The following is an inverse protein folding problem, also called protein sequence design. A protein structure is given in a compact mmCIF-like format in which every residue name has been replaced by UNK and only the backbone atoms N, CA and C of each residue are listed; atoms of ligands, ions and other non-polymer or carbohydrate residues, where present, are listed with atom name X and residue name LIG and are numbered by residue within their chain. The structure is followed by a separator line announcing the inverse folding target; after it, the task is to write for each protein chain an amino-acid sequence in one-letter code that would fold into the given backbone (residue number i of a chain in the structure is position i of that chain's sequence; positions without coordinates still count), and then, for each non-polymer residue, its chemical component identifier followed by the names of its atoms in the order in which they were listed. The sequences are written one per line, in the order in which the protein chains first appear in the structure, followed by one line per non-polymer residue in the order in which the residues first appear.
data_IF_381878681948
#
_entry.id   IF_381878681948
#
_cell.length_a   1.000
_cell.length_b   1.000
_cell.length_c   1.000
_cell.angle_alpha   90.00
_cell.angle_beta   90.00
_cell.angle_gamma   90.00
#
_symmetry.space_group_name_H-M   'P 1'
#
loop_
_entity.id
_entity.type
_entity.pdbx_description
1 polymer ?
#
# COMPACT_ATOMS: atom_id res chain seq x y z
N UNK A 1 -5.95 -27.00 1.52
CA UNK A 1 -4.38 -26.80 1.24
C UNK A 1 -4.55 -26.99 -0.40
N UNK A 2 -4.70 -25.83 -0.58
CA UNK A 2 -4.56 -26.12 -2.74
C UNK A 2 -3.69 -26.73 -3.20
N UNK A 3 -3.31 -27.63 -3.68
CA UNK A 3 -2.14 -27.63 -4.76
C UNK A 3 -2.26 -26.54 -5.85
N UNK A 4 -0.68 -25.95 -5.62
CA UNK A 4 -0.87 -24.95 -7.29
C UNK A 4 0.04 -25.68 -7.80
N UNK A 5 -0.67 -26.01 -9.31
CA UNK A 5 0.71 -26.64 -9.92
C UNK A 5 1.63 -25.56 -11.08
N UNK A 6 2.73 -25.26 -10.85
CA UNK A 6 3.56 -24.99 -11.49
C UNK A 6 4.54 -25.63 -12.31
N UNK A 7 4.38 -25.01 -13.47
CA UNK A 7 5.35 -25.69 -14.62
C UNK A 7 6.62 -25.37 -14.57
N UNK A 8 7.77 -26.12 -15.11
CA UNK A 8 9.15 -26.09 -15.76
C UNK A 8 9.35 -26.59 -16.85
N UNK A 9 10.23 -25.60 -17.45
CA UNK A 9 10.18 -25.43 -18.79
C UNK A 9 12.25 -26.26 -18.39
N UNK A 10 11.84 -27.68 -18.99
CA UNK A 10 13.23 -28.11 -19.03
C UNK A 10 13.38 -28.58 -20.69
N UNK A 11 14.98 -28.53 -21.07
CA UNK A 11 15.37 -28.57 -22.31
C UNK A 11 15.34 -30.35 -22.08
N UNK A 12 15.73 -31.06 -23.63
CA UNK A 12 15.38 -32.11 -23.44
C UNK A 12 17.26 -33.32 -22.90
N UNK A 13 18.12 -32.51 -23.04
CA UNK A 13 19.47 -32.87 -22.51
C UNK A 13 19.20 -33.11 -21.01
N UNK A 14 18.73 -31.69 -20.13
CA UNK A 14 18.21 -32.37 -18.88
C UNK A 14 17.12 -33.17 -18.21
N UNK A 15 16.22 -33.16 -18.63
CA UNK A 15 15.52 -34.32 -18.92
C UNK A 15 15.87 -35.48 -18.59
N UNK A 16 16.53 -35.85 -19.82
CA UNK A 16 17.35 -37.16 -19.78
C UNK A 16 18.76 -37.57 -18.54
N UNK A 17 19.03 -36.83 -17.80
CA UNK A 17 19.74 -36.62 -17.25
C UNK A 17 19.34 -37.36 -15.28
N UNK A 18 18.30 -36.33 -14.98
CA UNK A 18 16.97 -36.12 -14.20
C UNK A 18 16.62 -38.00 -14.21
N UNK A 19 16.11 -38.11 -15.63
CA UNK A 19 15.77 -39.55 -15.04
C UNK A 19 16.55 -40.73 -15.14
N UNK A 20 18.30 -40.50 -16.13
CA UNK A 20 19.16 -41.10 -15.42
C UNK A 20 19.15 -41.22 -13.80
N UNK A 21 19.15 -40.04 -13.59
CA UNK A 21 19.61 -39.98 -12.13
C UNK A 21 18.46 -40.38 -10.91
N UNK A 22 17.17 -40.47 -11.80
CA UNK A 22 16.17 -41.22 -10.42
C UNK A 22 16.10 -42.72 -11.16
N UNK A 23 16.73 -43.32 -11.97
CA UNK A 23 16.43 -44.80 -12.08
C UNK A 23 17.98 -45.24 -11.29
N UNK A 24 18.93 -44.54 -11.25
CA UNK A 24 20.12 -44.93 -10.75
C UNK A 24 19.73 -45.40 -8.37
N UNK A 25 18.76 -44.21 -8.23
CA UNK A 25 18.19 -44.34 -6.92
C UNK A 25 16.92 -44.95 -6.61
N UNK A 26 16.44 -45.95 -7.76
CA UNK A 26 15.35 -46.58 -8.30
C UNK A 26 13.97 -45.80 -7.54
N UNK A 27 14.03 -44.40 -8.11
CA UNK A 27 12.44 -43.62 -7.57
C UNK A 27 12.34 -43.03 -9.14
N UNK A 28 10.93 -42.45 -8.72
CA UNK A 28 10.62 -41.59 -10.35
C UNK A 28 10.91 -40.30 -10.69
N UNK A 29 11.43 -39.04 -11.74
CA UNK A 29 11.78 -38.01 -11.87
C UNK A 29 11.08 -37.36 -11.41
N UNK A 30 9.69 -37.33 -10.99
CA UNK A 30 8.82 -36.32 -10.52
C UNK A 30 9.01 -36.35 -8.62
N UNK A 31 9.19 -37.32 -8.53
CA UNK A 31 10.12 -37.89 -7.04
C UNK A 31 11.24 -37.49 -6.63
N UNK A 32 12.32 -37.17 -7.18
CA UNK A 32 13.43 -36.20 -7.71
C UNK A 32 13.33 -35.11 -7.69
N UNK A 33 12.86 -34.71 -8.62
CA UNK A 33 12.47 -32.96 -8.42
C UNK A 33 11.90 -32.45 -7.52
N UNK A 34 11.03 -33.20 -6.56
CA UNK A 34 9.90 -32.67 -5.78
C UNK A 34 11.25 -32.61 -4.62
N UNK A 35 11.94 -33.61 -4.72
CA UNK A 35 12.56 -33.80 -3.27
C UNK A 35 13.64 -32.73 -3.83
N UNK A 36 14.65 -32.17 -4.75
CA UNK A 36 15.33 -31.57 -4.90
C UNK A 36 15.15 -30.26 -4.21
N UNK A 37 13.65 -29.86 -4.90
CA UNK A 37 13.19 -28.58 -4.19
C UNK A 37 13.44 -28.87 -3.11
N UNK A 38 12.73 -29.49 -2.37
CA UNK A 38 12.34 -29.34 -1.18
C UNK A 38 14.08 -29.05 -0.27
N UNK A 39 15.08 -30.07 -0.53
CA UNK A 39 16.05 -29.92 -0.18
C UNK A 39 17.05 -28.62 -0.15
N UNK A 40 16.79 -27.88 -1.25
CA UNK A 40 16.99 -26.64 -1.57
C UNK A 40 16.39 -25.77 -0.57
N UNK A 41 15.19 -25.82 -0.48
CA UNK A 41 14.41 -24.73 0.42
C UNK A 41 14.84 -24.99 1.42
N UNK A 42 15.36 -25.91 2.14
CA UNK A 42 15.41 -26.45 3.32
C UNK A 42 16.63 -25.93 3.94
N UNK A 43 18.06 -26.21 2.73
CA UNK A 43 19.43 -25.54 3.07
C UNK A 43 19.62 -23.82 2.90
N UNK A 44 18.65 -23.14 2.20
CA UNK A 44 18.12 -21.65 2.38
C UNK A 44 17.97 -21.42 3.57
N UNK A 45 16.66 -21.90 3.93
CA UNK A 45 15.89 -21.57 5.17
C UNK A 45 16.86 -21.56 6.24
N UNK A 46 18.02 -22.61 6.08
CA UNK A 46 19.27 -22.76 7.33
C UNK A 46 20.31 -22.17 6.98
N UNK A 47 20.44 -21.05 6.04
CA UNK A 47 21.41 -20.03 6.12
C UNK A 47 22.96 -20.50 5.50
N UNK A 48 22.90 -21.98 4.85
CA UNK A 48 23.93 -22.58 4.77
C UNK A 48 24.09 -22.13 2.86
N UNK A 49 25.54 -21.74 3.28
CA UNK A 49 25.81 -20.72 1.79
C UNK A 49 26.05 -21.53 0.68
N UNK A 50 25.15 -21.15 -0.09
CA UNK A 50 24.71 -22.03 -1.56
C UNK A 50 26.07 -21.93 -1.95
N UNK A 51 26.55 -23.26 -2.86
CA UNK A 51 27.27 -23.51 -3.23
C UNK A 51 26.95 -22.84 -4.84
N UNK A 52 27.70 -21.84 -5.17
CA UNK A 52 27.41 -20.90 -6.70
C UNK A 52 26.99 -22.16 -7.63
N UNK A 53 25.73 -21.10 -8.51
CA UNK A 53 25.30 -21.32 -9.45
C UNK A 53 25.92 -21.13 -10.55
N UNK A 54 26.30 -22.53 -11.16
CA UNK A 54 27.34 -22.43 -12.56
C UNK A 54 26.59 -21.76 -13.40
N UNK A 55 27.17 -20.34 -13.72
CA UNK A 55 26.59 -19.85 -14.77
C UNK A 55 26.80 -20.55 -16.25
N UNK A 56 26.25 -21.13 -16.45
CA UNK A 56 26.16 -22.60 -17.54
C UNK A 56 24.94 -22.10 -18.72
N UNK A 57 25.37 -20.73 -19.13
CA UNK A 57 25.28 -19.81 -20.68
C UNK A 57 25.96 -18.85 -21.17
N UNK A 58 27.55 -19.11 -20.50
CA UNK A 58 28.82 -18.58 -21.45
C UNK A 58 29.00 -19.88 -22.08
N UNK A 59 28.02 -19.66 -23.39
CA UNK A 59 28.34 -20.61 -24.52
C UNK A 59 28.84 -19.68 -26.04
N UNK A 60 30.32 -19.23 -25.96
CA UNK A 60 30.94 -19.70 -27.56
C UNK A 60 31.11 -18.14 -27.55
N UNK A 61 32.25 -17.79 -27.19
CA UNK A 61 33.33 -17.15 -27.92
C UNK A 61 34.35 -15.69 -27.32
N UNK A 62 35.65 -16.57 -26.85
CA UNK A 62 36.72 -15.87 -27.31
C UNK A 62 37.79 -16.41 -26.74
N UNK A 63 39.10 -17.28 -27.30
CA UNK A 63 40.06 -17.06 -26.78
C UNK A 63 40.69 -15.92 -26.13
N UNK A 64 41.79 -15.70 -24.92
CA UNK A 64 42.83 -15.58 -24.71
C UNK A 64 42.61 -13.72 -24.85
N UNK A 65 43.10 -12.97 -23.50
CA UNK A 65 44.02 -12.60 -22.83
C UNK A 65 43.77 -12.30 -21.63
N UNK A 66 45.03 -12.38 -20.45
CA UNK A 66 44.99 -12.47 -19.51
C UNK A 66 45.17 -10.75 -18.74
N UNK A 67 44.48 -9.66 -18.80
CA UNK A 67 44.58 -8.73 -18.66
C UNK A 67 43.35 -8.62 -17.18
N UNK A 68 44.23 -8.48 -16.05
CA UNK A 68 43.93 -8.31 -14.20
C UNK A 68 42.30 -7.81 -14.46
N UNK A 69 41.45 -8.43 -14.21
CA UNK A 69 39.84 -8.43 -13.96
C UNK A 69 39.84 -7.06 -13.20
N UNK A 70 39.92 -5.77 -13.78
CA UNK A 70 39.00 -4.25 -13.04
C UNK A 70 37.52 -5.36 -13.55
N UNK A 71 36.77 -5.46 -12.40
CA UNK A 71 35.43 -5.72 -12.67
C UNK A 71 34.69 -4.42 -12.78
N UNK A 72 34.53 -4.63 -14.21
CA UNK A 72 33.87 -3.78 -14.88
C UNK A 72 32.48 -3.45 -14.64
N UNK A 73 31.93 -2.84 -13.51
CA UNK A 73 30.36 -3.07 -13.09
C UNK A 73 29.47 -2.32 -14.70
N UNK A 74 29.55 -4.05 -15.23
CA UNK A 74 28.39 -4.08 -16.04
C UNK A 74 27.12 -2.92 -15.54
N UNK A 75 27.20 -1.69 -15.57
CA UNK A 75 25.80 -1.14 -15.17
C UNK A 75 24.84 -0.84 -16.51
N UNK A 76 24.38 -1.87 -15.97
CA UNK A 76 22.57 -2.48 -16.57
C UNK A 76 21.89 -1.25 -16.22
N UNK A 77 21.00 -0.10 -17.17
CA UNK A 77 20.45 0.79 -16.98
C UNK A 77 19.06 0.15 -16.48
N UNK A 78 18.51 0.46 -15.34
CA UNK A 78 17.36 0.29 -14.91
C UNK A 78 17.15 -1.35 -14.38
N UNK A 79 18.32 -1.68 -14.09
CA UNK A 79 18.36 -3.33 -13.36
C UNK A 79 18.11 -3.16 -12.14
N UNK A 80 18.18 -2.45 -11.20
CA UNK A 80 18.07 -1.93 -10.07
C UNK A 80 16.60 -1.73 -9.55
N UNK A 81 15.74 -0.65 -10.28
CA UNK A 81 14.88 -0.56 -10.44
C UNK A 81 13.71 -2.00 -11.00
N UNK A 82 14.19 -3.03 -11.88
CA UNK A 82 13.91 -3.73 -12.18
C UNK A 82 13.34 -4.73 -11.51
N UNK A 83 14.38 -5.09 -10.43
CA UNK A 83 14.37 -5.85 -9.09
C UNK A 83 13.57 -5.55 -8.27
N UNK A 84 13.16 -4.68 -8.11
CA UNK A 84 12.19 -3.91 -6.79
C UNK A 84 10.76 -4.55 -7.83
N UNK A 85 10.21 -4.63 -8.65
CA UNK A 85 8.92 -4.97 -9.43
C UNK A 85 8.84 -6.54 -9.20
N UNK A 86 7.91 -6.46 -8.03
CA UNK A 86 7.48 -7.73 -7.72
C UNK A 86 6.28 -8.42 -8.79
N UNK A 87 5.93 -9.31 -9.24
CA UNK A 87 5.30 -9.91 -9.76
C UNK A 87 3.50 -9.77 -9.07
N UNK A 88 2.47 -8.79 -10.30
CA UNK A 88 1.66 -8.71 -9.84
C UNK A 88 0.61 -9.87 -9.41
N UNK A 89 -0.15 -9.94 -8.48
CA UNK A 89 -1.33 -11.32 -8.37
C UNK A 89 -2.75 -10.61 -9.30
N UNK A 90 -3.67 -11.73 -9.28
CA UNK A 90 -4.89 -10.79 -10.25
C UNK A 90 -5.72 -10.09 -9.75
N UNK A 91 -5.92 -10.44 -8.51
CA UNK A 91 -6.29 -8.98 -7.53
C UNK A 91 -5.31 -7.57 -7.98
N UNK A 92 -4.11 -7.64 -7.28
CA UNK A 92 -3.42 -6.32 -7.62
C UNK A 92 -3.15 -6.06 -9.37
N UNK A 93 -3.28 -6.77 -10.03
CA UNK A 93 -3.69 -6.37 -11.39
C UNK A 93 -4.65 -5.82 -11.57
N UNK A 94 -5.62 -5.82 -11.00
CA UNK A 94 -7.28 -5.58 -11.40
C UNK A 94 -7.53 -4.31 -10.57
N UNK A 95 -6.77 -3.96 -9.25
CA UNK A 95 -6.73 -2.71 -8.61
C UNK A 95 -5.64 -1.46 -9.81
N UNK A 96 -4.58 -2.12 -9.79
CA UNK A 96 -3.45 -1.32 -11.13
C UNK A 96 -4.35 -1.03 -12.41
N UNK A 97 -5.16 -1.85 -13.01
CA UNK A 97 -6.10 -1.61 -14.26
C UNK A 97 -7.07 -0.84 -13.83
N UNK A 98 -7.38 -0.63 -12.59
CA UNK A 98 -9.10 0.18 -12.21
C UNK A 98 -8.58 1.65 -11.65
N UNK A 99 -7.40 2.09 -11.65
CA UNK A 99 -6.21 3.46 -11.33
C UNK A 99 -7.16 4.52 -12.07
N UNK A 100 -7.01 4.77 -13.05
CA UNK A 100 -7.31 5.88 -13.97
C UNK A 100 -8.41 5.49 -14.28
N UNK A 101 -9.26 4.47 -14.42
CA UNK A 101 -10.33 3.89 -15.45
C UNK A 101 -11.64 5.32 -15.26
N UNK A 102 -12.25 5.53 -16.55
CA UNK A 102 -13.02 6.62 -17.08
C UNK A 102 -14.48 6.56 -15.90
N UNK A 103 -14.61 8.05 -15.26
CA UNK A 103 -15.64 8.08 -14.84
C UNK A 103 -17.00 7.43 -15.53
N UNK A 104 -17.25 7.47 -16.66
CA UNK A 104 -18.56 7.24 -17.62
C UNK A 104 -18.30 5.52 -17.47
N UNK A 105 -17.19 4.84 -16.89
CA UNK A 105 -17.26 3.54 -16.60
C UNK A 105 -17.63 2.64 -15.30
N UNK A 106 -16.81 3.60 -14.92
CA UNK A 106 -16.32 3.31 -13.26
C UNK A 106 -18.45 3.06 -12.52
N UNK A 107 -18.92 4.51 -12.65
CA UNK A 107 -20.13 4.71 -12.07
C UNK A 107 -21.01 4.07 -12.78
N UNK A 108 -21.33 3.62 -13.71
CA UNK A 108 -22.66 2.78 -13.89
C UNK A 108 -22.22 1.41 -13.61
N UNK A 109 -20.73 1.24 -13.02
CA UNK A 109 -20.26 -0.34 -12.67
C UNK A 109 -21.25 -0.42 -11.55
N UNK A 110 -21.03 0.45 -10.49
CA UNK A 110 -20.80 0.75 -9.24
C UNK A 110 -22.34 1.65 -9.27
N UNK A 111 -23.50 1.65 -9.81
CA UNK A 111 -24.69 2.55 -9.33
C UNK A 111 -25.27 1.17 -9.03
N UNK A 112 -25.11 -0.18 -9.52
CA UNK A 112 -26.30 -1.40 -9.70
C UNK A 112 -26.09 -1.80 -8.61
N UNK A 113 -24.70 -2.17 -8.43
CA UNK A 113 -24.12 -2.51 -6.95
C UNK A 113 -25.00 -1.69 -5.27
N UNK A 114 -24.82 -0.44 -5.64
CA UNK A 114 -25.36 0.86 -4.80
C UNK A 114 -26.43 0.55 -4.41
N UNK A 115 -27.37 0.40 -5.65
CA UNK A 115 -29.35 0.38 -5.13
C UNK A 115 -29.71 0.03 -3.97
N UNK A 116 -30.24 0.62 -3.35
CA UNK A 116 -30.67 -0.33 -2.66
C UNK A 116 -32.19 0.08 -2.88
N UNK A 117 -32.72 -1.12 -2.65
CA UNK A 117 -34.25 -1.55 -2.68
C UNK A 117 -35.21 -0.37 -2.00
N UNK A 118 -36.08 -0.09 -2.35
CA UNK A 118 -37.51 1.22 -2.41
C UNK A 118 -37.48 1.29 -0.80
N UNK A 119 -38.28 0.09 -0.21
CA UNK A 119 -38.37 0.10 1.30
C UNK A 119 -37.33 0.75 2.30
N UNK A 120 -35.95 -0.47 1.87
CA UNK A 120 -34.62 0.25 2.28
C UNK A 120 -33.83 1.69 2.12
N UNK A 121 -34.35 2.01 1.40
CA UNK A 121 -33.92 3.38 0.60
C UNK A 121 -34.60 4.40 1.62
N UNK A 122 -36.21 4.21 1.55
CA UNK A 122 -37.08 4.94 2.27
C UNK A 122 -36.78 5.36 3.35
N UNK A 123 -36.84 4.07 4.09
CA UNK A 123 -36.08 4.02 5.79
C UNK A 123 -34.50 4.64 6.20
N UNK A 124 -34.05 3.67 5.05
CA UNK A 124 -32.14 4.99 4.90
C UNK A 124 -32.30 6.23 5.04
N UNK A 125 -32.84 6.75 4.10
CA UNK A 125 -33.60 7.86 4.21
C UNK A 125 -34.75 8.86 5.66
N UNK A 126 -35.20 8.34 5.91
CA UNK A 126 -35.85 8.60 7.31
C UNK A 126 -34.94 9.05 8.66
N UNK A 127 -34.20 7.79 8.36
CA UNK A 127 -33.25 7.57 9.81
C UNK A 127 -32.01 8.77 9.34
N UNK A 128 -31.70 8.66 7.85
CA UNK A 128 -30.70 10.00 7.41
C UNK A 128 -30.94 11.17 8.18
N UNK A 129 -32.43 11.54 7.62
CA UNK A 129 -32.80 12.77 8.20
C UNK A 129 -33.11 13.04 9.46
N UNK A 130 -33.49 11.97 10.23
CA UNK A 130 -33.82 12.21 11.52
C UNK A 130 -32.06 13.09 12.57
N UNK A 131 -30.98 11.92 11.95
CA UNK A 131 -30.17 11.95 12.21
C UNK A 131 -29.35 14.00 12.02
N UNK A 132 -29.62 13.49 10.61
CA UNK A 132 -28.76 15.10 10.29
C UNK A 132 -29.54 16.66 11.23
N UNK A 133 -31.20 16.17 11.16
CA UNK A 133 -31.83 17.03 11.52
C UNK A 133 -31.77 17.48 13.71
N UNK A 134 -31.42 16.46 13.93
CA UNK A 134 -31.02 15.99 15.16
C UNK A 134 -29.39 17.25 15.54
N UNK A 135 -28.30 16.69 14.44
CA UNK A 135 -26.79 17.28 14.96
C UNK A 135 -27.20 18.55 14.46
N UNK A 136 -27.78 18.93 13.45
CA UNK A 136 -28.05 20.82 13.17
C UNK A 136 -28.96 21.19 13.90
N UNK A 137 -30.11 20.88 14.53
CA UNK A 137 -30.87 21.37 15.74
C UNK A 137 -29.79 21.71 17.16
N UNK A 138 -28.56 20.14 17.10
CA UNK A 138 -28.08 20.44 18.85
C UNK A 138 -27.72 21.69 19.33
N UNK A 139 -27.40 22.52 17.82
CA UNK A 139 -26.28 23.59 18.24
C UNK A 139 -26.66 24.83 17.61
N UNK A 140 -27.49 25.32 17.76
CA UNK A 140 -28.03 26.44 18.41
C UNK A 140 -27.50 27.03 19.80
N UNK A 141 -27.33 25.81 20.64
CA UNK A 141 -27.32 26.10 22.25
C UNK A 141 -25.99 25.45 22.72
N UNK A 142 -25.27 25.05 22.09
CA UNK A 142 -23.87 23.99 22.36
C UNK A 142 -22.82 23.95 21.56
N UNK A 143 -22.44 24.74 20.65
CA UNK A 143 -21.51 24.83 19.60
C UNK A 143 -20.20 26.06 19.80
N UNK A 144 -18.97 25.50 20.12
CA UNK A 144 -18.18 26.80 19.76
C UNK A 144 -18.54 27.57 18.67
N UNK A 145 -19.39 27.20 17.96
CA UNK A 145 -19.19 28.28 16.40
C UNK A 145 -20.85 29.04 17.40
N UNK A 146 -21.46 28.70 17.60
CA UNK A 146 -22.46 29.52 18.70
C UNK A 146 -21.87 30.24 19.85
N UNK A 147 -20.99 30.10 20.72
CA UNK A 147 -20.61 30.96 21.69
C UNK A 147 -19.96 32.31 20.65
N UNK A 148 -18.66 31.46 19.78
CA UNK A 148 -18.12 32.24 19.39
C UNK A 148 -19.19 33.47 18.35
N UNK A 149 -20.10 33.05 17.58
CA UNK A 149 -20.93 34.06 16.97
C UNK A 149 -21.65 34.85 18.09
N UNK A 150 -22.20 34.21 19.14
CA UNK A 150 -22.51 35.25 20.38
C UNK A 150 -21.78 36.32 20.44
N UNK A 151 -20.37 36.23 20.76
CA UNK A 151 -19.33 37.07 21.41
C UNK A 151 -18.65 38.07 19.87
N UNK A 152 -19.37 37.69 18.35
CA UNK A 152 -19.29 38.69 17.61
C UNK A 152 -20.65 39.53 17.42
N UNK A 153 -21.57 38.55 17.73
CA UNK A 153 -22.57 39.56 17.60
C UNK A 153 -22.99 40.76 18.58
N UNK A 154 -22.58 40.43 20.30
CA UNK A 154 -22.48 40.96 21.24
C UNK A 154 -21.89 42.36 21.08
N UNK A 155 -20.81 42.06 20.70
CA UNK A 155 -19.70 43.37 20.38
C UNK A 155 -19.67 43.75 19.28
N UNK A 156 -20.88 43.05 18.20
CA UNK A 156 -20.71 43.96 16.43
C UNK A 156 -19.08 43.60 16.26
N UNK A 157 -18.29 42.46 16.14
CA UNK A 157 -17.03 42.42 15.68
C UNK A 157 -17.30 42.29 13.85
N UNK A 158 -16.40 42.44 13.11
CA UNK A 158 -16.34 41.53 11.79
C UNK A 158 -15.67 40.44 12.01
N UNK A 159 -15.77 39.49 11.15
CA UNK A 159 -15.15 38.55 10.92
C UNK A 159 -13.92 38.60 11.43
N UNK A 160 -13.01 39.40 10.68
CA UNK A 160 -11.46 39.58 10.76
C UNK A 160 -11.32 40.40 12.52
N UNK A 161 -12.38 40.97 12.72
CA UNK A 161 -12.11 41.49 14.24
C UNK A 161 -12.05 39.92 15.58
N UNK A 162 -13.47 39.03 15.14
CA UNK A 162 -13.10 38.55 15.95
C UNK A 162 -11.88 37.63 15.66
N UNK A 163 -11.37 37.21 14.75
CA UNK A 163 -9.92 36.22 14.74
C UNK A 163 -9.09 37.14 15.46
N UNK A 164 -8.74 38.05 15.28
CA UNK A 164 -8.09 38.90 16.17
C UNK A 164 -8.23 39.19 17.18
N UNK A 165 -9.22 39.15 17.72
CA UNK A 165 -9.52 39.42 19.78
C UNK A 165 -9.20 37.50 20.06
N UNK A 166 -9.85 36.30 19.20
CA UNK A 166 -9.30 35.25 19.80
C UNK A 166 -7.48 35.25 19.69
N UNK A 167 -6.64 35.68 18.58
CA UNK A 167 -5.48 35.51 18.55
C UNK A 167 -5.23 36.17 20.08
N UNK A 168 -5.57 37.77 20.23
CA UNK A 168 -4.88 38.26 21.54
C UNK A 168 -5.51 36.81 22.43
N UNK A 169 -6.73 36.78 22.53
CA UNK A 169 -6.78 35.97 23.81
C UNK A 169 -6.08 34.27 24.38
N UNK A 170 -5.55 34.34 22.82
CA UNK A 170 -4.14 32.71 23.01
C UNK A 170 -3.28 33.43 23.83
N UNK A 171 -2.68 34.36 23.16
CA UNK A 171 -1.74 35.18 23.41
C UNK A 171 -1.61 35.69 25.21
N UNK A 172 -2.90 35.91 25.66
CA UNK A 172 -2.94 36.11 26.46
C UNK A 172 -2.81 34.96 27.68
N UNK A 173 -3.68 33.98 27.18
CA UNK A 173 -3.54 32.16 27.44
C UNK A 173 -2.02 32.09 28.11
N UNK A 174 -1.23 32.14 27.16
CA UNK A 174 0.27 31.81 27.58
C UNK A 174 0.79 32.57 28.40
N UNK A 175 0.42 33.74 29.00
CA UNK A 175 0.90 34.14 30.19
C UNK A 175 0.51 33.00 31.35
N UNK A 176 1.19 32.67 32.02
CA UNK A 176 1.24 31.93 33.13
C UNK A 176 0.69 32.37 34.22
N UNK A 177 0.86 33.27 34.70
CA UNK A 177 0.28 34.08 35.81
C UNK A 177 -1.02 34.91 35.89
N UNK A 178 -2.01 34.50 36.89
CA UNK A 178 -3.31 35.51 36.35
C UNK A 178 -3.35 36.15 36.74
N UNK A 179 -2.15 37.14 37.72
CA UNK A 179 -2.40 38.36 38.07
C UNK A 179 -2.11 39.45 37.14
N UNK A 180 -0.64 38.73 36.64
CA UNK A 180 0.17 39.49 35.60
C UNK A 180 -0.34 39.39 34.26
N UNK A 181 -1.55 38.91 33.65
CA UNK A 181 -2.39 38.84 32.68
C UNK A 181 -3.25 39.99 33.02
N UNK A 182 -4.31 39.72 34.16
CA UNK A 182 -5.14 40.14 34.62
C UNK A 182 -4.88 42.24 34.84
N UNK A 183 -3.86 42.36 34.98
CA UNK A 183 -2.77 43.80 34.86
C UNK A 183 -2.93 44.09 33.88
N UNK A 184 -1.91 42.85 32.94
CA UNK A 184 -2.00 43.65 31.62
C UNK A 184 -3.17 43.71 30.88
N UNK A 185 -4.35 43.04 30.72
CA UNK A 185 -5.48 43.37 30.36
C UNK A 185 -6.43 44.77 30.96
N UNK A 186 -6.03 44.99 31.96
CA UNK A 186 -6.18 46.35 33.06
C UNK A 186 -5.88 47.71 32.57
N UNK A 187 -4.32 47.44 32.52
CA UNK A 187 -3.13 48.85 31.87
C UNK A 187 -3.53 49.45 30.57
#
# INVERSE_FOLDING_TARGET
MGMTTMGVKLDDATRERIKSAATRIDRTPHWLIKQAIFNYLEKLESDDALPELPALLAGAANESDDSAEAIEEVHQPFLEFAEQILPQSVSRAAITAAYRRAETDAVPMLLEQARLPEPVASQAHSLAYQLAEKLRNQKMASGRAGMVQSLLQEFSLSSQEGVALMCLAEALLRIPDKATRDALIRD
#
